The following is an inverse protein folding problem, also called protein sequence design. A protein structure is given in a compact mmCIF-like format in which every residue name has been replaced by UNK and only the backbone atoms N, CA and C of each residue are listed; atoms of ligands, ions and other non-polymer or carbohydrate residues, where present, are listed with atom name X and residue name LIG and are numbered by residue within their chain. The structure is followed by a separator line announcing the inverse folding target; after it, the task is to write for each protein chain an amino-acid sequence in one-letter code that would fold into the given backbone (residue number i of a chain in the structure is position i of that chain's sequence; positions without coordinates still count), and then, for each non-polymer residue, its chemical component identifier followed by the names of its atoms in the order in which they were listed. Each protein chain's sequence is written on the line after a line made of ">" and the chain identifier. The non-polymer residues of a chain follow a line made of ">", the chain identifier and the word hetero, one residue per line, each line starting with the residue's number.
data_IF_377722303769
#
_entry.id   IF_377722303769
#
_cell.length_a   1.000
_cell.length_b   1.000
_cell.length_c   1.000
_cell.angle_alpha   90.00
_cell.angle_beta   90.00
_cell.angle_gamma   90.00
#
_symmetry.space_group_name_H-M   'P 1'
#
loop_
_entity.id
_entity.type
_entity.pdbx_description
1 polymer ?
#
# COMPACT_ATOMS: atom_id res chain seq x y z
N UNK A 1 -11.85 16.99 -24.86
CA UNK A 1 -10.59 15.89 -24.64
C UNK A 1 -10.85 15.96 -23.15
N UNK A 2 -11.71 15.08 -22.48
CA UNK A 2 -11.30 15.11 -21.11
C UNK A 2 -10.27 14.32 -20.07
N UNK A 3 -9.60 15.27 -19.42
CA UNK A 3 -8.65 14.46 -18.45
C UNK A 3 -9.68 13.79 -17.90
N UNK A 4 -9.88 12.33 -18.05
CA UNK A 4 -10.10 11.58 -16.97
C UNK A 4 -9.23 10.98 -16.22
N UNK A 5 -9.26 12.59 -14.92
CA UNK A 5 -8.12 11.93 -13.54
C UNK A 5 -8.75 10.73 -12.92
N UNK A 6 -8.33 9.71 -13.38
CA UNK A 6 -8.46 8.30 -12.67
C UNK A 6 -7.67 8.14 -11.44
N UNK A 7 -8.65 8.34 -10.30
CA UNK A 7 -8.03 8.42 -9.41
C UNK A 7 -7.69 7.38 -8.55
N UNK A 8 -6.92 7.72 -7.33
CA UNK A 8 -5.23 7.10 -7.03
C UNK A 8 -5.20 6.63 -5.79
N UNK A 9 -4.38 5.91 -5.58
CA UNK A 9 -3.79 5.30 -4.27
C UNK A 9 -3.27 6.67 -3.33
N UNK A 10 -3.58 7.15 -2.03
CA UNK A 10 -2.84 7.90 -1.47
C UNK A 10 -1.59 8.13 -1.44
N UNK A 11 -1.13 9.11 -2.34
CA UNK A 11 0.28 10.03 -2.28
C UNK A 11 1.06 10.64 -1.12
N UNK A 12 2.44 10.29 -0.47
CA UNK A 12 2.84 10.91 0.68
C UNK A 12 4.01 11.28 0.87
N UNK A 13 4.57 12.29 1.77
CA UNK A 13 5.56 12.79 1.95
C UNK A 13 6.14 12.55 3.31
N UNK A 14 7.26 11.23 3.07
CA UNK A 14 7.23 10.36 4.00
C UNK A 14 8.39 11.22 5.18
N UNK A 15 9.14 11.69 4.39
CA UNK A 15 10.03 13.10 4.63
C UNK A 15 11.75 12.06 5.06
N UNK A 16 12.59 12.43 5.87
CA UNK A 16 13.98 11.92 5.77
C UNK A 16 13.78 11.23 6.88
N UNK A 17 15.08 10.42 7.30
CA UNK A 17 14.86 9.85 8.54
C UNK A 17 15.56 10.10 9.67
N UNK A 18 16.22 11.27 10.07
CA UNK A 18 16.71 12.41 10.76
C UNK A 18 15.18 13.32 11.42
N UNK A 19 14.82 13.59 10.30
CA UNK A 19 13.62 14.51 10.60
C UNK A 19 12.49 13.81 11.50
N UNK A 20 12.33 12.67 11.30
CA UNK A 20 11.07 11.66 12.03
C UNK A 20 11.53 10.88 13.16
N UNK A 21 12.90 10.94 13.59
CA UNK A 21 13.38 10.51 14.76
C UNK A 21 13.85 9.22 14.61
N UNK A 22 14.28 8.47 13.16
CA UNK A 22 14.77 7.40 13.16
C UNK A 22 15.97 7.45 13.04
N UNK A 23 16.65 6.33 13.64
CA UNK A 23 18.28 6.75 13.88
C UNK A 23 19.40 5.99 13.36
N UNK A 24 18.99 5.30 12.50
CA UNK A 24 19.49 3.99 12.31
C UNK A 24 19.60 4.27 10.42
N UNK A 25 20.89 4.26 9.96
CA UNK A 25 21.67 3.72 8.68
C UNK A 25 22.48 3.26 8.18
N UNK A 26 22.83 3.01 7.03
CA UNK A 26 24.31 2.20 6.79
C UNK A 26 25.52 2.37 7.77
N UNK A 27 25.54 3.62 7.65
CA UNK A 27 26.78 3.67 9.02
C UNK A 27 26.76 3.68 10.41
N UNK A 28 25.36 3.22 10.74
CA UNK A 28 24.88 2.86 12.29
C UNK A 28 26.03 1.77 12.46
N UNK A 29 26.46 1.51 13.98
CA UNK A 29 27.94 0.74 14.58
C UNK A 29 26.62 -0.21 15.14
N UNK A 30 26.63 -1.49 14.82
CA UNK A 30 26.77 -2.87 15.37
C UNK A 30 27.56 -2.85 16.14
N UNK A 31 27.24 -3.10 17.73
CA UNK A 31 28.04 -3.45 18.74
C UNK A 31 27.75 -4.89 19.25
N UNK A 32 28.73 -5.75 18.82
CA UNK A 32 28.98 -7.47 18.92
C UNK A 32 29.44 -7.62 20.07
N UNK A 33 30.57 -6.20 20.92
CA UNK A 33 31.71 -6.85 21.71
C UNK A 33 31.46 -7.56 23.37
N UNK A 34 30.18 -7.53 23.58
CA UNK A 34 29.86 -8.30 25.17
C UNK A 34 28.65 -9.72 24.13
N UNK A 35 28.51 -9.96 23.19
CA UNK A 35 28.10 -10.62 22.71
C UNK A 35 28.27 -12.26 22.46
N UNK A 36 28.23 -13.50 22.62
CA UNK A 36 28.31 -14.32 21.50
C UNK A 36 28.49 -14.30 20.20
N UNK A 37 27.86 -13.66 19.50
CA UNK A 37 28.63 -12.73 18.06
C UNK A 37 29.97 -12.31 18.13
N UNK A 38 30.43 -11.66 19.05
CA UNK A 38 32.08 -11.23 18.78
C UNK A 38 33.26 -11.62 18.32
N UNK A 39 33.05 -12.77 18.36
CA UNK A 39 34.28 -13.89 17.61
C UNK A 39 34.39 -13.66 16.49
N UNK A 40 32.81 -14.49 15.93
CA UNK A 40 32.71 -14.49 14.64
C UNK A 40 32.35 -13.09 13.84
N UNK A 41 32.09 -12.10 14.29
CA UNK A 41 32.17 -10.80 13.78
C UNK A 41 33.81 -10.44 13.45
N UNK A 42 34.28 -10.39 14.58
CA UNK A 42 36.16 -10.09 14.67
C UNK A 42 36.71 -11.30 13.34
N UNK A 43 36.09 -12.26 13.36
CA UNK A 43 36.77 -13.17 12.53
C UNK A 43 36.36 -12.95 10.86
N UNK A 44 35.14 -12.54 10.87
CA UNK A 44 34.68 -12.30 9.35
C UNK A 44 34.35 -10.98 8.74
N UNK A 45 35.03 -10.00 9.68
CA UNK A 45 34.54 -8.85 9.29
C UNK A 45 35.28 -8.04 10.10
N UNK A 46 36.29 -8.70 10.54
CA UNK A 46 37.83 -7.92 11.00
C UNK A 46 37.48 -6.64 12.40
N UNK A 47 36.09 -6.75 13.40
CA UNK A 47 35.61 -5.95 14.08
C UNK A 47 34.56 -6.45 14.61
N UNK A 48 34.56 -6.59 15.98
CA UNK A 48 32.88 -6.93 16.63
C UNK A 48 32.22 -5.42 16.67
N UNK A 49 32.53 -4.32 15.95
CA UNK A 49 31.86 -3.15 15.58
C UNK A 49 31.58 -2.67 14.91
N UNK A 50 31.46 -4.01 13.58
CA UNK A 50 31.19 -3.48 11.92
C UNK A 50 29.73 -2.35 11.89
N UNK A 51 29.91 -1.66 10.93
CA UNK A 51 28.93 -0.46 10.54
C UNK A 51 27.42 -1.39 10.02
N UNK A 52 26.19 -1.70 10.11
CA UNK A 52 25.08 -1.88 8.69
C UNK A 52 25.71 -2.17 7.85
N UNK A 53 26.17 -1.40 6.78
CA UNK A 53 26.67 -1.32 5.39
C UNK A 53 27.55 -2.96 5.59
N UNK A 54 28.66 -2.74 6.20
CA UNK A 54 29.47 -4.07 6.83
C UNK A 54 28.74 -5.36 6.95
N UNK A 55 27.68 -5.41 7.49
CA UNK A 55 27.16 -6.85 8.00
C UNK A 55 26.49 -7.20 6.98
N UNK A 56 25.22 -5.83 6.10
CA UNK A 56 24.75 -6.17 4.80
C UNK A 56 25.88 -6.71 3.59
N UNK A 57 27.19 -6.40 3.66
CA UNK A 57 27.43 -6.94 2.51
C UNK A 57 28.19 -8.57 2.93
N UNK A 58 28.25 -8.82 4.01
CA UNK A 58 28.43 -10.16 4.92
C UNK A 58 27.37 -11.15 4.29
N UNK A 59 26.52 -10.38 4.62
CA UNK A 59 24.85 -10.95 4.53
C UNK A 59 24.75 -11.22 2.93
N UNK A 60 24.89 -10.15 2.26
CA UNK A 60 24.93 -10.47 0.36
C UNK A 60 26.19 -11.68 0.32
N UNK A 61 27.39 -11.61 0.44
CA UNK A 61 28.37 -12.67 0.38
C UNK A 61 27.93 -14.22 0.16
N UNK A 62 27.18 -14.09 1.63
CA UNK A 62 26.78 -15.60 1.70
C UNK A 62 25.06 -16.31 1.26
N UNK A 63 24.57 -14.91 0.54
CA UNK A 63 23.49 -15.20 -0.01
C UNK A 63 23.06 -16.69 -0.86
N UNK A 64 23.70 -16.98 -1.81
CA UNK A 64 23.50 -17.95 -2.41
C UNK A 64 23.96 -19.21 -1.91
N UNK A 65 24.70 -19.12 -0.98
CA UNK A 65 25.23 -20.57 0.26
C UNK A 65 23.92 -21.68 0.68
N UNK A 66 23.56 -22.29 0.30
CA UNK A 66 22.81 -23.24 0.97
C UNK A 66 23.25 -23.32 2.21
N UNK A 67 22.10 -23.02 3.21
CA UNK A 67 22.54 -23.13 4.82
C UNK A 67 23.01 -23.82 5.58
N UNK A 68 22.82 -25.08 5.10
CA UNK A 68 23.86 -26.52 5.29
C UNK A 68 25.48 -26.59 4.99
N UNK A 69 25.73 -25.64 4.06
CA UNK A 69 27.26 -25.37 3.75
C UNK A 69 27.55 -24.07 4.09
N UNK A 70 27.11 -23.15 5.37
CA UNK A 70 27.60 -22.36 5.69
C UNK A 70 28.49 -22.94 6.84
N UNK A 71 29.81 -21.96 7.28
CA UNK A 71 30.19 -22.02 8.56
C UNK A 71 29.92 -22.02 9.55
N UNK A 72 29.83 -22.54 10.80
CA UNK A 72 29.44 -22.32 12.24
C UNK A 72 29.59 -20.62 12.81
N UNK A 73 30.28 -20.16 12.31
CA UNK A 73 31.01 -18.88 12.08
C UNK A 73 29.78 -17.95 11.57
N UNK A 74 29.66 -18.32 10.60
CA UNK A 74 28.54 -17.65 9.09
C UNK A 74 27.40 -17.74 9.48
N UNK A 75 26.82 -18.87 10.05
CA UNK A 75 25.44 -19.45 10.98
C UNK A 75 25.69 -18.09 12.19
N UNK A 76 25.98 -18.26 12.73
CA UNK A 76 25.88 -17.30 14.48
C UNK A 76 26.13 -16.06 13.73
N UNK A 77 27.23 -15.88 13.11
CA UNK A 77 26.80 -14.14 12.55
C UNK A 77 25.77 -13.60 11.67
N UNK A 78 24.97 -14.23 10.79
CA UNK A 78 23.77 -14.16 10.26
C UNK A 78 22.52 -14.03 11.12
N UNK A 79 22.80 -15.12 12.34
CA UNK A 79 21.77 -14.74 13.10
C UNK A 79 22.26 -13.30 13.75
N UNK A 80 22.93 -13.55 14.45
CA UNK A 80 23.45 -11.59 15.28
C UNK A 80 22.92 -10.34 14.18
N UNK A 81 23.20 -10.42 13.09
CA UNK A 81 23.09 -8.95 12.45
C UNK A 81 21.56 -9.22 11.83
N UNK A 82 20.56 -10.17 11.64
CA UNK A 82 19.63 -10.31 10.98
C UNK A 82 18.68 -10.21 12.60
N UNK A 83 19.22 -10.49 13.72
CA UNK A 83 18.46 -10.39 15.22
C UNK A 83 18.48 -8.52 14.96
N UNK A 84 20.03 -7.86 14.80
CA UNK A 84 20.02 -6.34 15.41
C UNK A 84 19.40 -5.74 14.25
N UNK A 85 19.14 -5.91 12.81
CA UNK A 85 18.73 -5.57 11.72
C UNK A 85 17.19 -5.30 12.11
N UNK A 86 16.77 -6.41 12.83
CA UNK A 86 15.52 -6.63 13.18
C UNK A 86 15.19 -5.35 14.09
N UNK A 87 16.11 -5.39 15.39
CA UNK A 87 15.93 -4.21 16.40
C UNK A 87 16.06 -2.74 15.71
N UNK A 88 16.62 -2.80 14.64
CA UNK A 88 16.83 -1.28 14.07
C UNK A 88 15.73 -0.95 13.52
N UNK A 89 14.91 -2.05 12.06
CA UNK A 89 13.99 -1.47 11.54
C UNK A 89 13.16 -1.21 12.09
N UNK A 90 12.38 -2.06 13.26
CA UNK A 90 11.03 -2.11 13.81
C UNK A 90 10.95 -1.17 14.48
N UNK A 91 12.10 -0.06 14.99
CA UNK A 91 11.98 1.23 15.75
C UNK A 91 11.37 2.23 14.94
N UNK A 92 11.38 2.18 13.46
CA UNK A 92 10.72 3.00 12.33
C UNK A 92 9.20 3.25 12.33
N UNK A 93 8.59 1.88 13.40
CA UNK A 93 7.32 1.71 12.93
C UNK A 93 6.47 2.79 13.65
N UNK A 94 7.13 3.10 15.17
CA UNK A 94 6.23 4.46 15.55
C UNK A 94 6.14 5.99 14.52
N UNK A 95 7.73 6.31 13.92
CA UNK A 95 7.74 7.34 12.85
C UNK A 95 7.29 6.96 11.87
N UNK A 96 6.85 5.51 11.09
CA UNK A 96 5.91 5.97 9.72
C UNK A 96 4.57 5.85 10.36
N UNK A 97 4.16 5.40 11.53
CA UNK A 97 2.67 5.30 11.75
C UNK A 97 2.46 6.87 11.83
N UNK A 98 3.38 7.77 12.56
CA UNK A 98 3.09 9.47 13.05
C UNK A 98 2.89 10.29 11.25
N UNK A 99 3.85 9.72 10.40
CA UNK A 99 3.98 10.08 9.00
C UNK A 99 2.64 9.77 7.44
N UNK A 100 2.63 8.64 7.94
CA UNK A 100 1.40 7.40 6.84
C UNK A 100 0.30 7.60 7.39
N UNK A 101 0.16 7.26 8.89
CA UNK A 101 -1.43 6.79 9.88
C UNK A 101 -1.22 5.43 9.85
N UNK A 102 -2.34 5.16 10.61
CA UNK A 102 -2.81 3.70 10.63
C UNK A 102 -3.59 3.25 9.14
N UNK A 103 -2.41 3.37 7.58
CA UNK A 103 -3.12 2.97 6.60
C UNK A 103 -2.38 1.88 6.14
N UNK A 104 -2.26 0.48 5.04
CA UNK A 104 -1.58 -0.15 4.47
C UNK A 104 -1.03 0.69 3.33
N UNK A 105 0.26 0.30 3.47
CA UNK A 105 0.84 1.25 1.57
C UNK A 105 0.39 0.40 0.64
N UNK A 106 -0.21 -0.80 0.67
CA UNK A 106 -0.75 -1.49 -0.68
C UNK A 106 -2.20 -1.18 -1.11
N UNK A 107 -3.00 -1.77 0.22
CA UNK A 107 -4.57 -2.01 -0.17
C UNK A 107 -5.29 -0.89 0.40
N UNK A 108 -4.64 0.64 1.40
CA UNK A 108 -4.98 1.38 1.95
C UNK A 108 -6.21 1.32 2.85
N UNK A 109 -6.66 -0.15 3.32
CA UNK A 109 -7.08 -0.62 4.39
C UNK A 109 -6.37 0.22 5.78
N UNK A 110 -7.22 0.17 6.82
CA UNK A 110 -6.93 0.53 8.04
C UNK A 110 -6.26 -0.51 8.83
N UNK A 111 -5.21 -0.02 9.49
CA UNK A 111 -4.61 -1.13 10.06
C UNK A 111 -5.25 -1.05 11.76
N UNK A 112 -5.73 -1.82 12.07
CA UNK A 112 -6.46 -2.06 13.48
C UNK A 112 -5.56 -2.89 14.80
N UNK A 113 -4.65 -3.70 14.07
CA UNK A 113 -3.64 -4.51 15.20
C UNK A 113 -2.29 -4.05 15.51
N UNK A 114 -1.41 -4.66 14.60
CA UNK A 114 -0.10 -4.46 14.58
C UNK A 114 0.64 -3.57 13.27
N UNK A 115 0.97 -2.52 13.54
CA UNK A 115 1.37 -1.96 12.40
C UNK A 115 3.14 -2.42 12.15
N UNK A 116 3.10 -3.53 10.98
CA UNK A 116 4.54 -3.88 10.13
C UNK A 116 5.14 -2.81 9.75
N UNK A 117 6.19 -2.83 9.86
CA UNK A 117 7.34 -1.96 8.84
C UNK A 117 7.62 -3.43 7.80
N UNK A 118 7.15 -2.86 6.73
CA UNK A 118 7.08 -3.49 5.99
C UNK A 118 8.87 -2.62 4.98
N UNK A 119 9.08 -3.48 4.40
CA UNK A 119 10.68 -3.42 3.30
C UNK A 119 9.85 -3.29 2.20
N UNK A 120 9.65 -1.95 1.16
CA UNK A 120 9.74 -1.88 -0.38
C UNK A 120 10.71 -3.40 -1.29
N UNK A 121 11.63 -3.44 -1.00
CA UNK A 121 12.72 -4.04 -1.35
C UNK A 121 12.90 -5.04 -0.10
N UNK A 122 12.32 -6.32 -0.38
CA UNK A 122 12.53 -7.22 0.30
C UNK A 122 14.09 -7.59 0.96
N UNK A 123 13.92 -7.14 2.75
CA UNK A 123 15.48 -7.40 3.02
C UNK A 123 16.57 -8.75 3.14
N UNK A 124 15.98 -9.89 2.65
CA UNK A 124 16.28 -11.26 2.62
C UNK A 124 17.01 -11.41 1.47
N UNK A 125 16.66 -11.20 0.40
CA UNK A 125 17.45 -11.35 -0.74
C UNK A 125 18.18 -9.78 -1.47
N UNK A 126 18.08 -8.73 -0.32
CA UNK A 126 18.61 -7.23 -0.56
C UNK A 126 18.96 -6.94 0.81
N UNK A 127 19.80 -7.12 1.55
CA UNK A 127 20.19 -6.88 2.79
C UNK A 127 20.92 -5.33 3.09
N UNK A 128 21.34 -5.18 1.79
CA UNK A 128 21.70 -3.78 2.06
C UNK A 128 20.39 -2.57 1.90
N UNK A 129 19.61 -3.00 1.94
CA UNK A 129 18.47 -2.08 2.42
C UNK A 129 17.61 -2.24 3.52
N UNK A 130 17.41 -2.96 4.16
CA UNK A 130 17.37 -3.51 5.51
C UNK A 130 16.86 -2.46 6.57
N UNK A 131 18.16 -1.67 6.59
CA UNK A 131 18.10 -0.33 7.86
C UNK A 131 17.55 1.45 6.95
N UNK A 132 17.71 0.86 5.55
CA UNK A 132 17.14 2.12 4.42
C UNK A 132 15.91 2.83 4.93
N UNK A 133 15.79 3.86 5.90
CA UNK A 133 14.22 4.34 6.22
C UNK A 133 13.20 4.58 4.18
N UNK A 134 13.90 5.21 3.09
CA UNK A 134 12.91 5.40 2.19
C UNK A 134 13.04 4.09 1.41
N UNK A 135 13.31 2.76 2.13
CA UNK A 135 12.77 1.40 2.07
C UNK A 135 11.80 0.69 2.92
N UNK A 136 11.26 1.95 3.73
CA UNK A 136 10.25 1.15 4.27
C UNK A 136 8.66 2.16 4.50
N UNK A 137 8.05 1.07 4.97
CA UNK A 137 6.51 1.34 4.96
C UNK A 137 5.52 0.59 5.82
N UNK A 138 4.06 1.17 6.09
CA UNK A 138 3.43 0.71 6.76
C UNK A 138 2.90 -0.50 5.75
N UNK A 139 2.33 -1.95 6.49
CA UNK A 139 1.68 -2.71 6.03
C UNK A 139 0.71 -3.26 6.39
N UNK A 140 -0.58 -4.08 6.17
CA UNK A 140 -1.20 -4.97 6.95
C UNK A 140 -0.84 -6.87 6.98
N UNK A 141 -1.25 -7.17 7.91
CA UNK A 141 -0.71 -8.84 7.96
C UNK A 141 -0.65 -9.19 6.48
N UNK A 142 -1.85 -9.35 5.77
CA UNK A 142 -2.53 -10.21 4.29
C UNK A 142 -1.54 -9.36 3.52
N UNK A 143 -1.35 -8.11 3.01
CA UNK A 143 -0.07 -7.52 2.35
C UNK A 143 1.58 -7.80 2.56
N UNK A 144 1.55 -7.85 3.60
CA UNK A 144 3.12 -8.03 4.12
C UNK A 144 3.17 -9.40 4.27
N UNK A 145 2.53 -10.50 4.39
CA UNK A 145 2.31 -12.06 4.32
C UNK A 145 2.99 -12.83 2.73
N UNK A 146 1.82 -12.20 1.72
CA UNK A 146 1.47 -12.09 0.40
C UNK A 146 2.57 -11.66 -0.28
N UNK A 147 3.28 -10.69 0.19
CA UNK A 147 4.55 -10.11 -0.89
C UNK A 147 5.93 -10.62 -0.29
N UNK A 148 5.96 -10.64 0.83
CA UNK A 148 7.21 -11.72 1.50
C UNK A 148 8.32 -11.39 1.30
N UNK A 149 8.98 -12.41 0.70
CA UNK A 149 10.56 -12.09 -0.32
C UNK A 149 10.47 -11.37 -1.55
N UNK A 150 9.44 -11.24 -2.18
CA UNK A 150 9.46 -10.97 -3.44
C UNK A 150 9.97 -9.30 -3.64
N UNK A 151 10.72 -9.47 -4.77
CA UNK A 151 10.82 -9.99 -6.12
C UNK A 151 12.03 -11.06 -5.48
N UNK A 152 12.46 -12.64 -5.76
CA UNK A 152 14.14 -12.70 -6.24
C UNK A 152 15.24 -11.96 -6.73
N UNK A 153 16.60 -11.66 -6.51
CA UNK A 153 17.78 -10.94 -7.25
C UNK A 153 17.59 -11.89 -8.76
N UNK A 154 17.26 -12.73 -9.12
CA UNK A 154 17.28 -13.60 -10.21
C UNK A 154 15.92 -12.70 -11.46
N UNK A 155 15.19 -13.37 -10.08
CA UNK A 155 13.65 -12.07 -11.43
C UNK A 155 14.31 -10.50 -11.54
N UNK A 156 14.50 -9.99 -10.75
CA UNK A 156 15.02 -8.41 -10.95
C UNK A 156 15.97 -8.26 -12.06
N UNK A 157 17.29 -8.92 -12.23
CA UNK A 157 18.34 -9.13 -12.68
C UNK A 157 18.11 -9.57 -14.24
N UNK A 158 17.15 -10.62 -14.42
CA UNK A 158 16.28 -10.78 -16.17
C UNK A 158 15.44 -9.38 -16.14
N UNK A 159 14.95 -8.92 -15.69
CA UNK A 159 13.83 -7.58 -15.75
C UNK A 159 15.27 -6.10 -16.10
N UNK A 160 16.04 -6.07 -15.69
CA UNK A 160 17.09 -5.23 -15.58
C UNK A 160 17.77 -5.15 -16.91
N UNK A 161 18.23 -6.95 -17.62
CA UNK A 161 18.89 -6.80 -18.61
C UNK A 161 17.77 -7.05 -19.84
N UNK A 162 16.44 -6.92 -19.82
CA UNK A 162 15.50 -6.75 -20.52
C UNK A 162 15.38 -5.23 -20.74
N UNK A 163 15.73 -4.24 -19.83
CA UNK A 163 15.84 -3.06 -19.75
C UNK A 163 17.10 -2.67 -20.36
N UNK A 164 18.36 -3.72 -21.03
CA UNK A 164 19.95 -3.11 -21.31
C UNK A 164 20.74 -3.23 -20.29
N UNK A 165 20.52 -3.38 -19.31
CA UNK A 165 21.36 -3.28 -18.08
C UNK A 165 22.24 -5.09 -17.66
N UNK A 166 23.35 -4.84 -18.43
CA UNK A 166 23.89 -6.18 -18.12
C UNK A 166 24.78 -6.74 -16.90
N UNK A 167 24.70 -5.48 -16.39
CA UNK A 167 25.75 -5.54 -15.13
C UNK A 167 24.99 -4.21 -13.85
N UNK A 168 24.23 -4.57 -13.61
CA UNK A 168 23.17 -3.75 -12.56
C UNK A 168 23.88 -3.49 -11.35
N UNK A 169 23.94 -2.29 -10.73
CA UNK A 169 24.28 -2.53 -9.46
C UNK A 169 22.95 -2.84 -8.58
N UNK A 170 23.30 -2.60 -7.01
CA UNK A 170 22.29 -2.77 -6.46
C UNK A 170 21.44 -1.54 -6.03
N UNK A 171 21.69 -0.22 -6.50
CA UNK A 171 20.75 0.87 -6.63
C UNK A 171 20.32 0.29 -8.02
N UNK A 172 20.51 -0.29 -8.69
CA UNK A 172 19.37 -0.67 -10.17
C UNK A 172 18.36 -1.63 -9.45
N UNK A 173 18.99 -2.61 -8.86
CA UNK A 173 18.12 -3.34 -8.22
C UNK A 173 16.95 -2.45 -7.33
N UNK A 174 17.69 -1.54 -6.53
CA UNK A 174 16.37 -0.97 -5.85
C UNK A 174 15.44 -0.21 -6.59
N UNK A 175 15.77 0.57 -7.59
CA UNK A 175 14.99 1.29 -8.71
C UNK A 175 13.97 0.48 -9.07
N UNK A 176 14.17 -0.69 -9.55
CA UNK A 176 13.65 -1.47 -10.88
C UNK A 176 12.52 -2.05 -9.71
N UNK A 177 12.53 -2.50 -8.62
CA UNK A 177 11.68 -3.29 -7.77
C UNK A 177 10.79 -2.23 -7.48
N UNK A 178 11.37 -0.93 -6.52
CA UNK A 178 10.56 0.16 -6.47
C UNK A 178 9.35 0.87 -7.63
N UNK A 179 10.25 0.82 -8.85
CA UNK A 179 9.36 1.02 -10.02
C UNK A 179 7.88 0.09 -10.39
N UNK A 180 8.44 -1.42 -10.06
CA UNK A 180 7.56 -2.38 -10.38
C UNK A 180 6.32 -3.12 -9.71
N UNK A 181 7.12 -3.05 -8.44
CA UNK A 181 6.14 -3.73 -6.92
C UNK A 181 5.84 -2.51 -6.00
N UNK A 182 6.40 -1.57 -6.06
CA UNK A 182 6.01 -0.89 -5.26
C UNK A 182 5.63 0.59 -6.11
N UNK A 183 4.22 0.77 -6.71
CA UNK A 183 3.35 1.74 -7.14
C UNK A 183 2.82 2.70 -6.27
N UNK A 184 3.72 3.73 -5.71
CA UNK A 184 3.70 4.71 -4.58
C UNK A 184 4.05 6.25 -4.95
N UNK A 185 3.40 7.11 -4.40
CA UNK A 185 3.45 8.36 -5.06
C UNK A 185 4.42 9.05 -4.83
N UNK A 186 5.78 8.81 -3.89
CA UNK A 186 6.84 9.19 -3.08
C UNK A 186 8.22 9.18 -4.49
N UNK A 187 7.66 8.56 -5.10
CA UNK A 187 9.01 8.04 -6.39
C UNK A 187 8.05 8.87 -7.75
N UNK A 188 6.87 8.69 -8.07
CA UNK A 188 6.55 9.20 -9.58
C UNK A 188 4.96 10.10 -9.00
N UNK A 189 4.66 11.20 -9.46
CA UNK A 189 3.41 11.78 -9.28
C UNK A 189 2.49 11.32 -10.02
N UNK A 190 2.62 10.26 -10.89
CA UNK A 190 1.51 9.77 -11.77
C UNK A 190 1.36 8.35 -11.43
N UNK A 191 2.37 7.72 -10.30
CA UNK A 191 2.02 6.25 -10.35
C UNK A 191 0.67 5.75 -9.24
N UNK A 192 0.14 6.41 -9.01
CA UNK A 192 -0.85 6.07 -8.73
C UNK A 192 -2.42 6.66 -9.07
N UNK A 193 -2.50 7.17 -9.83
CA UNK A 193 -3.49 7.32 -11.21
C UNK A 193 -3.85 6.22 -11.44
N UNK A 194 -3.06 4.72 -11.77
CA UNK A 194 -3.12 3.51 -12.20
C UNK A 194 -4.07 2.67 -11.67
N UNK A 195 -4.60 3.04 -10.26
CA UNK A 195 -5.27 1.96 -9.37
C UNK A 195 -6.64 2.11 -9.22
N UNK A 196 -7.27 2.66 -10.14
CA UNK A 196 -9.08 3.19 -10.03
C UNK A 196 -9.76 1.31 -9.34
N UNK A 197 -10.40 2.00 -8.06
CA UNK A 197 -11.50 0.94 -7.14
C UNK A 197 -12.63 1.02 -8.57
N UNK A 198 -12.68 0.35 -9.30
CA UNK A 198 -14.06 0.08 -9.78
C UNK A 198 -15.13 -1.05 -9.11
N UNK A 199 -16.42 -0.68 -9.44
CA UNK A 199 -17.18 -1.61 -9.44
C UNK A 199 -17.85 -3.03 -10.49
N UNK A 200 -17.68 -4.20 -9.85
CA UNK A 200 -17.71 -5.09 -10.59
C UNK A 200 -19.37 -5.61 -10.17
N UNK A 201 -20.00 -6.77 -11.25
CA UNK A 201 -20.54 -7.69 -10.55
C UNK A 201 -20.97 -8.79 -11.20
N UNK A 202 -22.04 -9.36 -10.63
CA UNK A 202 -21.18 -11.32 -11.24
C UNK A 202 -22.54 -11.35 -12.23
N UNK A 203 -22.16 -11.82 -13.48
CA UNK A 203 -22.93 -11.90 -14.63
C UNK A 203 -23.57 -13.53 -14.37
N UNK A 204 -24.67 -13.45 -14.31
CA UNK A 204 -25.55 -14.99 -14.44
C UNK A 204 -25.44 -15.60 -15.58
N UNK A 205 -25.47 -15.05 -16.44
CA UNK A 205 -25.27 -15.25 -17.96
C UNK A 205 -23.87 -15.70 -18.73
N UNK A 206 -22.97 -15.48 -18.05
CA UNK A 206 -21.96 -15.12 -18.57
C UNK A 206 -20.79 -15.60 -17.63
N UNK A 207 -20.88 -16.25 -16.48
CA UNK A 207 -20.71 -16.80 -14.92
C UNK A 207 -19.73 -15.84 -14.46
N UNK A 208 -19.58 -15.04 -15.20
CA UNK A 208 -18.16 -13.82 -15.40
C UNK A 208 -18.16 -12.60 -14.49
N UNK A 209 -17.11 -11.90 -14.02
CA UNK A 209 -17.43 -10.70 -13.27
C UNK A 209 -17.15 -9.65 -14.22
N UNK A 210 -18.07 -8.33 -14.48
CA UNK A 210 -17.74 -7.50 -15.31
C UNK A 210 -17.97 -6.60 -14.78
N UNK A 211 -17.25 -5.46 -15.51
CA UNK A 211 -17.61 -3.99 -14.94
C UNK A 211 -18.65 -3.38 -15.04
N UNK A 212 -19.07 -2.62 -14.07
CA UNK A 212 -20.30 -1.34 -14.19
C UNK A 212 -20.08 -0.61 -15.10
N UNK A 213 -20.34 -0.18 -15.93
CA UNK A 213 -20.12 1.20 -17.32
C UNK A 213 -20.58 2.35 -16.64
N UNK A 214 -19.71 2.84 -17.01
CA UNK A 214 -19.94 4.65 -16.62
C UNK A 214 -21.12 5.14 -17.27
N UNK A 215 -22.40 5.51 -16.46
CA UNK A 215 -21.42 6.37 -15.26
C UNK A 215 -22.36 5.47 -14.09
N UNK A 216 -22.86 4.48 -14.43
CA UNK A 216 -23.27 3.29 -13.44
C UNK A 216 -22.31 2.96 -12.43
N UNK A 217 -21.09 3.13 -12.68
CA UNK A 217 -20.20 2.78 -11.58
C UNK A 217 -20.43 3.53 -10.28
N UNK A 218 -20.56 4.63 -10.46
CA UNK A 218 -20.05 5.36 -9.47
C UNK A 218 -21.03 6.85 -9.25
N UNK A 219 -22.35 5.72 -9.36
CA UNK A 219 -24.06 6.18 -9.37
C UNK A 219 -24.14 6.19 -7.59
N UNK A 220 -24.62 7.89 -7.26
CA UNK A 220 -25.04 7.77 -5.71
C UNK A 220 -26.17 6.70 -5.43
N UNK A 221 -26.93 6.06 -6.07
CA UNK A 221 -28.34 5.37 -6.24
C UNK A 221 -28.05 3.67 -5.78
N UNK A 222 -26.58 3.56 -5.75
CA UNK A 222 -26.31 2.04 -5.69
C UNK A 222 -26.07 1.70 -4.66
N UNK A 223 -27.11 0.79 -3.76
CA UNK A 223 -27.07 0.24 -2.26
C UNK A 223 -26.64 -1.06 -2.10
N UNK A 224 -26.02 -1.13 -0.50
CA UNK A 224 -25.98 -2.63 -0.74
C UNK A 224 -27.74 -3.29 -0.25
N UNK A 225 -27.80 -4.23 -0.68
CA UNK A 225 -28.85 -5.07 -0.45
C UNK A 225 -28.86 -5.71 0.98
N UNK A 226 -27.88 -6.83 1.17
CA UNK A 226 -27.38 -7.94 1.98
C UNK A 226 -25.86 -7.87 1.99
N UNK A 227 -25.48 -8.42 3.13
CA UNK A 227 -24.29 -9.25 3.18
C UNK A 227 -24.12 -10.12 3.79
N UNK A 228 -23.10 -11.22 3.28
CA UNK A 228 -22.64 -12.33 4.44
C UNK A 228 -21.10 -12.51 4.48
N UNK A 229 -21.33 -12.08 5.69
CA UNK A 229 -19.79 -12.11 6.25
C UNK A 229 -18.75 -13.25 5.75
N UNK A 230 -19.60 -14.24 6.43
CA UNK A 230 -18.91 -15.23 6.55
C UNK A 230 -18.15 -16.15 4.93
N UNK A 231 -19.29 -16.06 3.99
CA UNK A 231 -19.07 -15.87 2.34
C UNK A 231 -18.49 -14.71 1.71
N UNK A 232 -17.80 -13.48 2.53
CA UNK A 232 -17.79 -12.34 2.03
C UNK A 232 -18.32 -11.81 0.82
N UNK A 233 -20.02 -12.32 0.63
CA UNK A 233 -20.61 -11.58 -0.53
C UNK A 233 -20.94 -10.04 -0.41
N UNK A 234 -21.33 -9.66 -1.19
CA UNK A 234 -22.33 -8.25 -1.13
C UNK A 234 -23.26 -8.05 -2.36
N UNK A 235 -24.61 -8.27 -1.24
CA UNK A 235 -25.63 -8.21 -2.39
C UNK A 235 -25.72 -6.26 -2.80
N UNK A 236 -26.19 -5.81 -3.91
CA UNK A 236 -26.37 -4.69 -4.01
C UNK A 236 -27.23 -3.94 -5.23
N UNK A 237 -28.44 -3.23 -4.82
CA UNK A 237 -28.76 -2.83 -6.07
C UNK A 237 -28.11 -1.37 -6.88
N UNK A 238 -27.75 -2.05 -8.07
CA UNK A 238 -26.67 -1.56 -9.10
C UNK A 238 -27.44 -0.74 -10.04
N UNK A 239 -27.07 0.14 -10.67
CA UNK A 239 -27.43 0.85 -11.97
C UNK A 239 -26.76 0.44 -13.05
N UNK A 240 -27.37 -0.36 -13.83
CA UNK A 240 -26.93 -1.04 -15.04
C UNK A 240 -27.62 0.09 -16.13
N UNK A 241 -26.86 0.69 -16.90
CA UNK A 241 -27.27 1.43 -17.85
C UNK A 241 -28.68 2.40 -18.11
N UNK A 242 -29.11 2.46 -16.88
CA UNK A 242 -30.41 3.39 -16.28
C UNK A 242 -31.14 2.31 -15.82
N UNK A 243 -30.83 1.71 -15.93
CA UNK A 243 -31.82 0.18 -15.08
C UNK A 243 -31.14 -0.20 -13.38
N UNK A 244 -32.07 -0.03 -12.19
CA UNK A 244 -31.23 -0.82 -10.48
C UNK A 244 -31.93 -2.19 -10.79
N UNK A 245 -31.04 -3.30 -10.82
CA UNK A 245 -30.65 -4.24 -10.51
C UNK A 245 -29.83 -4.67 -9.43
N UNK A 246 -30.45 -5.79 -8.77
CA UNK A 246 -29.86 -6.32 -7.89
C UNK A 246 -29.02 -7.47 -8.39
N UNK A 247 -27.60 -7.41 -7.98
CA UNK A 247 -26.14 -8.22 -8.09
C UNK A 247 -25.93 -8.65 -7.14
N UNK A 248 -24.55 -9.36 -7.19
CA UNK A 248 -23.52 -9.96 -6.38
C UNK A 248 -22.29 -8.67 -6.64
N UNK A 249 -21.50 -8.26 -5.89
CA UNK A 249 -20.84 -7.11 -6.33
C UNK A 249 -19.57 -6.99 -5.73
N UNK A 250 -18.32 -6.82 -6.51
CA UNK A 250 -17.25 -6.80 -6.24
C UNK A 250 -16.40 -5.48 -6.15
N UNK A 251 -15.48 -4.83 -5.47
CA UNK A 251 -14.96 -3.45 -5.81
C UNK A 251 -13.47 -3.72 -6.15
N UNK A 252 -13.06 -4.31 -6.99
CA UNK A 252 -11.63 -4.38 -7.58
C UNK A 252 -10.86 -3.00 -8.39
N UNK A 253 -9.38 -3.43 -7.65
CA UNK A 253 -8.49 -2.35 -8.26
C UNK A 253 -8.29 -3.07 -9.90
N UNK A 254 -8.22 -2.26 -10.63
CA UNK A 254 -7.54 -2.62 -12.00
C UNK A 254 -6.58 -1.57 -12.05
N UNK A 255 -5.44 -1.89 -13.12
CA UNK A 255 -4.59 -1.35 -13.86
C UNK A 255 -5.11 -0.80 -14.80
N UNK A 256 -5.18 0.76 -14.66
CA UNK A 256 -5.11 1.35 -15.96
C UNK A 256 -4.01 1.47 -17.09
N UNK A 257 -4.16 0.34 -18.09
CA UNK A 257 -3.23 0.20 -19.26
C UNK A 257 -2.89 1.06 -19.83
N UNK A 258 -1.58 1.94 -19.83
CA UNK A 258 -0.76 3.17 -20.39
C UNK A 258 -0.95 4.33 -19.37
N UNK A 259 0.05 4.79 -19.15
CA UNK A 259 1.44 4.39 -19.32
C UNK A 259 2.74 3.16 -18.60
N UNK A 260 2.30 2.62 -17.44
CA UNK A 260 2.99 2.03 -16.81
C UNK A 260 2.83 0.64 -16.73
N UNK A 261 2.88 -0.62 -17.24
CA UNK A 261 2.86 -1.98 -16.92
C UNK A 261 2.78 -2.56 -14.94
N UNK A 262 3.37 -1.38 -14.23
CA UNK A 262 3.62 -1.92 -12.85
C UNK A 262 2.72 -2.08 -11.79
N UNK A 263 1.05 -1.23 -11.93
CA UNK A 263 0.68 -1.01 -11.39
C UNK A 263 -0.38 -3.03 -11.22
N UNK A 264 -0.39 -3.62 -12.21
CA UNK A 264 -1.17 -5.00 -12.07
C UNK A 264 -0.03 -5.82 -12.02
N UNK A 265 1.64 -5.23 -11.47
CA UNK A 265 2.19 -6.07 -10.54
C UNK A 265 2.10 -6.08 -9.47
N UNK A 266 1.64 -4.87 -8.94
CA UNK A 266 1.22 -4.37 -7.66
C UNK A 266 0.46 -4.88 -6.99
N UNK A 267 -0.71 -5.86 -8.12
CA UNK A 267 -2.08 -6.53 -7.67
C UNK A 267 -1.97 -7.47 -8.03
N UNK A 268 -0.79 -8.24 -8.58
CA UNK A 268 -0.68 -9.46 -8.20
C UNK A 268 0.45 -9.62 -7.10
N UNK A 269 1.08 -9.08 -6.88
CA UNK A 269 2.18 -9.39 -5.87
C UNK A 269 1.42 -9.44 -4.55
N UNK A 270 0.10 -8.77 -4.21
CA UNK A 270 -0.18 -8.47 -3.24
C UNK A 270 -1.81 -9.22 -2.89
N UNK A 271 -2.06 -9.53 -4.10
CA UNK A 271 -3.14 -10.19 -4.69
C UNK A 271 -4.39 -9.42 -4.31
N UNK A 272 -4.02 -7.87 -4.61
CA UNK A 272 -5.09 -6.67 -3.92
C UNK A 272 -6.63 -7.26 -3.99
N UNK A 273 -7.07 -7.92 -4.99
CA UNK A 273 -8.81 -8.72 -5.49
C UNK A 273 -8.74 -10.21 -4.99
N UNK A 274 -8.07 -10.70 -4.15
CA UNK A 274 -8.40 -11.90 -3.91
C UNK A 274 -9.65 -11.70 -2.56
N UNK A 275 -10.42 -12.69 -2.50
CA UNK A 275 -11.42 -12.73 -1.64
C UNK A 275 -11.04 -13.32 -0.49
N UNK A 276 -9.72 -13.83 -0.29
CA UNK A 276 -8.70 -14.38 0.99
C UNK A 276 -9.87 -16.08 1.15
N UNK A 277 -8.92 -16.41 2.46
CA UNK A 277 -9.65 -17.76 2.79
C UNK A 277 -11.04 -17.68 3.75
N UNK A 278 -11.83 -18.07 3.22
CA UNK A 278 -13.18 -18.27 4.11
C UNK A 278 -13.06 -18.30 5.64
N UNK A 279 -12.54 -19.90 5.99
CA UNK A 279 -12.07 -20.19 7.43
C UNK A 279 -11.04 -19.29 8.13
N UNK A 280 -10.75 -17.92 8.03
CA UNK A 280 -9.83 -17.07 8.68
C UNK A 280 -10.40 -15.74 8.71
N UNK A 281 -10.23 -14.71 9.25
CA UNK A 281 -10.61 -13.43 9.05
C UNK A 281 -9.71 -12.60 8.89
N UNK A 282 -8.43 -13.01 8.34
CA UNK A 282 -7.40 -12.01 8.20
C UNK A 282 -7.08 -11.44 7.44
N UNK A 283 -7.66 -11.96 6.25
CA UNK A 283 -7.90 -11.10 5.08
C UNK A 283 -8.69 -10.87 4.33
N UNK A 284 -9.81 -9.61 4.88
CA UNK A 284 -10.62 -8.98 4.40
C UNK A 284 -10.91 -7.74 3.06
N UNK A 285 -9.62 -7.92 3.17
CA UNK A 285 -9.36 -6.81 2.09
C UNK A 285 -10.17 -6.28 0.81
N UNK A 286 -10.64 -6.96 -0.07
CA UNK A 286 -11.57 -7.15 -0.87
C UNK A 286 -13.29 -6.72 -0.64
N UNK A 287 -13.57 -7.61 0.05
CA UNK A 287 -14.87 -7.22 1.32
C UNK A 287 -14.98 -5.56 2.06
N UNK A 288 -14.00 -5.55 2.58
CA UNK A 288 -13.85 -4.03 3.29
C UNK A 288 -13.71 -3.28 2.37
N UNK A 289 -12.91 -3.24 1.29
CA UNK A 289 -12.79 -2.14 0.05
C UNK A 289 -14.61 -1.66 -0.54
N UNK A 290 -15.24 -3.14 -1.00
CA UNK A 290 -16.51 -2.77 -1.35
C UNK A 290 -17.49 -2.44 -0.40
N UNK A 291 -17.05 -2.62 0.87
CA UNK A 291 -18.06 -2.08 2.13
C UNK A 291 -17.69 -0.30 1.84
N UNK A 292 -16.52 -0.44 1.91
CA UNK A 292 -16.39 1.54 2.32
C UNK A 292 -16.56 2.30 0.91
N UNK A 293 -16.60 1.31 -0.20
CA UNK A 293 -17.28 2.02 -1.17
C UNK A 293 -18.90 2.33 -1.22
N UNK A 294 -19.46 1.43 -0.86
CA UNK A 294 -20.76 1.56 -1.00
C UNK A 294 -21.55 2.56 -0.11
N UNK A 295 -20.38 2.27 1.70
CA UNK A 295 -20.76 3.58 2.57
C UNK A 295 -20.47 4.88 1.81
N UNK A 296 -19.78 4.74 1.30
CA UNK A 296 -19.30 6.12 0.88
C UNK A 296 -20.14 6.91 -0.31
N UNK A 297 -20.79 6.11 -0.95
CA UNK A 297 -21.87 5.87 -2.15
C UNK A 297 -23.03 6.64 -0.99
N UNK A 298 -23.27 5.72 -0.07
CA UNK A 298 -24.76 6.18 1.18
C UNK A 298 -24.69 7.56 1.37
N UNK A 299 -23.22 7.92 2.22
CA UNK A 299 -22.77 8.82 2.47
C UNK A 299 -23.04 10.40 1.02
N UNK A 300 -23.07 10.26 0.59
CA UNK A 300 -22.97 11.14 -0.34
C UNK A 300 -23.95 11.41 -1.08
N UNK A 301 -24.78 10.33 -0.93
CA UNK A 301 -26.37 10.48 -1.18
C UNK A 301 -27.08 11.35 -0.43
N UNK A 302 -26.55 11.44 0.88
CA UNK A 302 -27.15 12.23 1.88
C UNK A 302 -27.19 13.48 1.97
N UNK A 303 -26.13 14.22 1.14
CA UNK A 303 -25.64 14.94 0.37
C UNK A 303 -26.47 16.16 -0.30
N UNK A 304 -27.29 14.92 -0.85
CA UNK A 304 -28.27 15.33 -1.74
C UNK A 304 -29.42 16.18 -1.39
N UNK A 305 -29.65 16.06 -0.12
CA UNK A 305 -30.69 16.39 0.74
C UNK A 305 -30.25 17.97 1.30
N UNK A 306 -29.09 18.06 0.88
CA UNK A 306 -28.24 19.58 1.48
C UNK A 306 -28.25 20.74 0.07
N UNK A 307 -28.80 19.83 -1.06
CA UNK A 307 -28.76 20.92 -2.28
C UNK A 307 -29.24 22.47 -1.89
N UNK A 308 -28.78 23.33 -2.46
CA UNK A 308 -28.75 24.76 -2.42
C UNK A 308 -28.31 25.06 -0.84
N UNK A 309 -28.07 24.35 0.05
CA UNK A 309 -27.63 25.06 1.74
C UNK A 309 -26.63 24.29 2.13
N UNK A 310 -25.62 25.45 1.87
CA UNK A 310 -24.11 25.03 2.43
C UNK A 310 -24.11 25.02 4.32
N UNK A 311 -25.06 25.41 5.02
CA UNK A 311 -25.07 25.23 6.37
C UNK A 311 -25.34 24.12 6.50
N UNK A 312 -26.44 23.42 5.74
CA UNK A 312 -26.98 21.69 5.89
C UNK A 312 -25.57 20.84 5.34
N UNK A 313 -25.20 21.43 4.27
CA UNK A 313 -23.63 20.37 3.66
C UNK A 313 -22.63 20.51 5.02
N UNK A 314 -22.35 21.98 5.23
CA UNK A 314 -21.67 21.52 6.23
C UNK A 314 -21.55 21.00 7.85
N UNK A 315 -22.63 21.00 7.86
CA UNK A 315 -23.14 19.74 8.94
C UNK A 315 -22.99 18.39 8.79
N UNK A 316 -23.22 18.23 7.66
CA UNK A 316 -23.28 16.54 7.38
C UNK A 316 -21.81 15.90 6.77
N UNK A 317 -21.09 16.83 5.90
CA UNK A 317 -19.73 17.08 5.08
C UNK A 317 -18.71 16.22 6.46
N UNK A 318 -18.40 15.98 7.50
CA UNK A 318 -17.34 15.89 8.66
C UNK A 318 -18.07 14.16 8.60
N UNK A 319 -19.24 14.02 8.16
CA UNK A 319 -19.41 12.51 8.66
C UNK A 319 -18.50 11.53 7.00
N UNK A 320 -18.67 12.38 6.05
CA UNK A 320 -17.87 11.59 5.07
C UNK A 320 -16.47 11.60 5.77
N UNK A 321 -15.82 12.38 6.02
CA UNK A 321 -14.42 12.52 6.55
C UNK A 321 -13.93 11.13 7.40
N UNK A 322 -15.05 11.36 8.33
CA UNK A 322 -14.99 10.26 9.25
C UNK A 322 -14.97 9.34 8.94
N UNK A 323 -16.22 8.41 7.90
CA UNK A 323 -16.04 7.32 7.77
C UNK A 323 -15.08 6.57 6.32
N UNK A 324 -14.21 8.12 5.64
CA UNK A 324 -13.08 7.61 5.00
C UNK A 324 -11.63 7.50 6.10
N UNK A 325 -11.80 8.14 7.41
CA UNK A 325 -10.68 7.88 8.38
C UNK A 325 -10.87 6.08 8.74
N UNK A 326 -12.07 6.01 9.46
CA UNK A 326 -12.41 4.55 10.15
C UNK A 326 -12.34 3.50 8.80
N UNK A 327 -12.30 3.59 7.61
CA UNK A 327 -12.52 2.46 6.61
C UNK A 327 -10.71 2.39 6.07
N UNK A 328 -10.11 3.41 6.07
CA UNK A 328 -8.90 4.10 5.11
C UNK A 328 -9.60 3.93 3.30
N UNK A 329 -8.88 3.13 2.91
CA UNK A 329 -9.67 2.88 1.31
C UNK A 329 -9.32 4.66 0.60
N UNK A 330 -8.39 5.72 0.80
CA UNK A 330 -8.54 6.94 0.34
C UNK A 330 -8.69 7.19 -1.10
N UNK A 331 -8.14 6.13 -2.22
CA UNK A 331 -8.56 6.02 -3.33
C UNK A 331 -10.11 6.20 -3.78
N UNK A 332 -10.43 5.25 -2.63
CA UNK A 332 -11.77 4.84 -3.09
C UNK A 332 -12.90 6.32 -2.69
N UNK A 333 -12.53 6.75 -1.95
CA UNK A 333 -13.48 7.91 -0.83
C UNK A 333 -13.13 9.32 -1.72
N UNK A 334 -11.55 9.48 -2.76
CA UNK A 334 -11.09 10.13 -3.54
C UNK A 334 -12.11 10.36 -5.14
N UNK A 335 -12.16 9.54 -5.27
CA UNK A 335 -12.85 8.74 -6.55
C UNK A 335 -13.94 8.95 -6.54
N UNK A 336 -14.97 8.20 -5.52
CA UNK A 336 -16.13 8.69 -5.29
C UNK A 336 -16.84 10.10 -5.41
N UNK A 337 -15.78 11.35 -4.89
CA UNK A 337 -16.27 12.62 -4.84
C UNK A 337 -16.57 13.38 -5.99
N UNK A 338 -15.64 12.70 -7.45
CA UNK A 338 -15.28 13.41 -8.73
C UNK A 338 -16.83 13.71 -9.54
N UNK A 339 -16.76 14.70 -9.87
CA UNK A 339 -18.31 16.09 -10.65
C UNK A 339 -19.12 16.35 -9.45
N UNK A 340 -18.81 16.07 -8.06
CA UNK A 340 -19.67 16.84 -6.79
C UNK A 340 -18.74 17.86 -6.75
N UNK A 341 -20.15 18.35 -6.56
CA UNK A 341 -19.54 20.29 -5.71
C UNK A 341 -20.48 20.00 -4.07
N UNK A 342 -19.99 21.09 -3.79
CA UNK A 342 -20.60 21.85 -2.58
C UNK A 342 -21.96 22.54 -2.93
N UNK A 343 -23.09 23.39 -2.38
CA UNK A 343 -23.85 24.19 -2.87
C UNK A 343 -23.79 25.72 -2.97
N UNK A 344 -22.22 25.96 -2.39
CA UNK A 344 -20.92 27.10 -2.82
C UNK A 344 -20.17 26.71 -4.39
N UNK A 345 -20.22 25.62 -4.83
CA UNK A 345 -19.61 25.57 -6.02
C UNK A 345 -18.31 24.82 -5.97
N UNK A 346 -17.97 24.30 -4.70
CA UNK A 346 -16.41 24.36 -4.31
C UNK A 346 -16.16 22.47 -4.79
N UNK A 347 -15.48 22.14 -5.19
CA UNK A 347 -15.66 20.25 -5.76
C UNK A 347 -15.10 19.92 -4.37
N UNK A 348 -15.51 18.84 -4.48
CA UNK A 348 -15.88 17.73 -3.31
C UNK A 348 -14.44 17.37 -3.07
N UNK A 349 -13.62 17.06 -4.17
CA UNK A 349 -12.69 16.35 -4.33
C UNK A 349 -11.29 16.66 -3.37
N UNK A 350 -11.42 18.26 -4.24
CA UNK A 350 -10.16 19.13 -3.59
C UNK A 350 -10.82 19.55 -2.51
N UNK A 351 -12.01 19.89 -1.79
CA UNK A 351 -12.21 19.75 -0.23
C UNK A 351 -11.75 18.63 1.05
N UNK A 352 -12.09 17.07 0.35
CA UNK A 352 -11.65 16.10 0.75
C UNK A 352 -9.92 16.21 0.91
N UNK A 353 -8.87 16.36 0.24
CA UNK A 353 -7.54 16.47 -0.02
C UNK A 353 -6.89 17.33 0.90
N UNK A 354 -8.03 18.51 0.43
CA UNK A 354 -7.61 19.94 1.77
C UNK A 354 -7.48 19.23 3.15
N UNK A 355 -8.99 19.23 3.79
CA UNK A 355 -9.45 18.63 5.22
C UNK A 355 -8.66 17.29 5.48
N UNK A 356 -8.58 16.68 4.90
CA UNK A 356 -8.27 15.43 5.11
C UNK A 356 -6.28 14.98 5.50
N UNK A 357 -5.78 16.10 4.90
CA UNK A 357 -4.64 16.22 5.23
C UNK A 357 -3.36 16.69 6.65
N UNK A 358 -4.24 16.28 7.76
CA UNK A 358 -3.77 16.30 8.75
C UNK A 358 -3.95 14.93 9.50
N UNK A 359 -3.17 15.23 11.05
CA UNK A 359 -2.52 14.09 12.17
C UNK A 359 -4.32 13.53 11.82
N UNK A 360 -5.25 14.32 12.04
CA UNK A 360 -6.39 13.41 12.47
C UNK A 360 -7.31 12.36 11.86
N UNK A 361 -6.61 12.77 9.95
CA UNK A 361 -7.49 11.75 9.06
C UNK A 361 -6.12 11.32 8.54
N UNK A 362 -5.61 11.79 7.19
CA UNK A 362 -4.53 10.81 6.21
C UNK A 362 -3.16 11.99 6.12
N UNK A 363 -2.95 11.85 7.28
CA UNK A 363 -1.57 12.93 7.70
C UNK A 363 -0.04 12.86 6.51
N UNK A 364 0.42 14.08 6.04
CA UNK A 364 1.66 13.89 4.99
C UNK A 364 1.07 13.48 3.80
N UNK A 365 -0.25 13.73 3.35
CA UNK A 365 -0.97 13.63 2.13
C UNK A 365 -0.13 14.61 1.11
N UNK A 366 0.79 13.92 0.31
CA UNK A 366 1.58 14.68 -1.08
C UNK A 366 0.06 15.14 -1.47
N UNK A 367 -0.09 16.62 -1.41
CA UNK A 367 -1.49 16.91 -2.44
C UNK A 367 -0.93 18.00 -4.22
N UNK A 368 0.17 18.01 -3.92
CA UNK A 368 0.45 18.59 -5.16
C UNK A 368 0.33 18.29 -6.83
N UNK A 369 -0.38 16.58 -6.65
CA UNK A 369 -0.68 15.69 -7.90
C UNK A 369 -2.06 15.36 -7.72
N UNK A 370 -2.74 15.67 -6.77
CA UNK A 370 -4.39 15.48 -6.12
C UNK A 370 -5.43 17.14 -6.43
N UNK A 371 -6.58 16.21 -6.67
CA UNK A 371 -7.54 17.64 -7.43
C UNK A 371 -6.93 19.24 -6.66
#
# INVERSE_FOLDING_TARGET
>A
MTLIITHTMRPVNKGTAADNGYAYNSNSIIDFSNTKYAAASLALLTTDKPTAARCSYFLLSIINIPQKNLTADQELLKKGVNDRFKGMYQSAAIPLFNRLGAYCSFCENIITTYIEVEHCVPKSPYPDFTVIWDNFLTACGPCNQLKGDKPSRQVVRIWLQQEGNNNPTEQDYYDCIRKRHYVWADLDALSYMELPADLWYFSLSNNTWVLVPAPGNTDVNNTIVSTNVGQREIYANINLLGTMVIRKVEVKIRSNTNPSPHGQELIDLCQLNRLGELTNTSDRRLFSRTQAYFNALQVLRTFLIAVGNQQIFDLLWPSYLTLAKINGFYSVFLRLLDNYYDPSGTPLNQRFVTETNNALYFPNTNTLALP
#
